data_IF_879940198403
#
_entry.id   IF_879940198403
#
_cell.length_a   1.000
_cell.length_b   1.000
_cell.length_c   1.000
_cell.angle_alpha   90.00
_cell.angle_beta   90.00
_cell.angle_gamma   90.00
#
_symmetry.space_group_name_H-M   'P 1'
#
loop_
_entity.id
_entity.type
_entity.pdbx_description
1 polymer ?
#
# COMPACT_ATOMS: atom_id res chain seq x y z
N UNK A 1 31.71 1.15 -8.49
CA UNK A 1 30.01 1.01 -8.04
C UNK A 1 29.33 1.83 -8.66
N UNK A 2 27.80 1.06 -8.86
CA UNK A 2 26.58 1.86 -10.10
C UNK A 2 25.69 2.18 -8.92
N UNK A 3 25.46 3.36 -9.31
CA UNK A 3 24.53 4.09 -8.61
C UNK A 3 23.37 3.62 -7.90
N UNK A 4 22.73 2.62 -9.08
CA UNK A 4 21.68 1.83 -8.50
C UNK A 4 22.03 0.46 -7.42
N UNK A 5 23.14 0.44 -7.52
CA UNK A 5 23.51 -0.05 -6.17
C UNK A 5 23.67 0.38 -5.18
N UNK A 6 24.40 1.30 -5.07
CA UNK A 6 24.40 2.59 -3.84
C UNK A 6 23.19 2.50 -3.54
N UNK A 7 21.66 3.03 -4.31
CA UNK A 7 20.45 2.64 -3.97
C UNK A 7 19.95 1.83 -2.55
N UNK A 8 20.15 0.71 -3.46
CA UNK A 8 20.15 -0.66 -2.95
C UNK A 8 20.31 -0.71 -1.17
N UNK A 9 21.57 -0.62 -1.66
CA UNK A 9 22.89 -0.63 0.04
C UNK A 9 22.17 0.26 1.47
N UNK A 10 21.51 1.36 0.47
CA UNK A 10 20.86 2.17 1.71
C UNK A 10 19.41 2.24 1.67
N UNK A 11 18.83 1.34 1.04
CA UNK A 11 17.24 0.97 1.43
C UNK A 11 16.42 2.45 0.72
N UNK A 12 16.62 3.08 0.16
CA UNK A 12 16.21 4.13 -0.75
C UNK A 12 15.30 3.59 -1.79
N UNK A 13 15.46 2.62 -2.25
CA UNK A 13 14.63 2.23 -3.71
C UNK A 13 13.22 1.43 -2.44
N UNK A 14 12.14 2.00 -3.03
CA UNK A 14 11.09 1.74 -2.46
C UNK A 14 10.19 1.03 -4.09
N UNK A 15 9.79 0.26 -3.28
CA UNK A 15 8.86 -0.66 -3.92
C UNK A 15 7.54 -1.89 -3.90
N UNK A 16 6.71 -1.47 -4.34
CA UNK A 16 5.37 -1.64 -3.87
C UNK A 16 4.61 -2.91 -4.79
N UNK A 17 3.77 -3.66 -4.21
CA UNK A 17 3.14 -4.74 -5.31
C UNK A 17 1.15 -3.66 -5.14
N UNK A 18 0.91 -3.76 -6.30
CA UNK A 18 -0.70 -3.04 -6.16
C UNK A 18 -1.06 -3.51 -7.45
N UNK A 19 -2.52 -3.14 -7.55
CA UNK A 19 -3.86 -3.79 -7.58
C UNK A 19 -4.91 -2.56 -8.07
N UNK A 20 -4.85 -2.30 -9.26
CA UNK A 20 -6.06 -1.66 -9.37
C UNK A 20 -7.16 -1.62 -10.34
N UNK A 21 -8.50 -1.47 -9.83
CA UNK A 21 -9.53 -1.82 -10.43
C UNK A 21 -10.00 -0.32 -10.76
N UNK A 22 -11.56 -0.13 -12.22
CA UNK A 22 -11.64 0.73 -12.13
C UNK A 22 -13.07 0.52 -12.03
N UNK A 23 -14.18 1.57 -11.35
CA UNK A 23 -15.58 1.16 -11.58
C UNK A 23 -16.08 2.43 -11.98
N UNK A 24 -17.13 2.39 -13.23
CA UNK A 24 -17.43 3.66 -13.75
C UNK A 24 -15.85 4.56 -13.89
N UNK A 25 -16.39 6.05 -12.71
CA UNK A 25 -15.62 7.09 -12.75
C UNK A 25 -14.49 7.00 -11.70
N UNK A 26 -14.96 5.62 -10.99
CA UNK A 26 -13.48 5.29 -9.26
C UNK A 26 -12.74 4.63 -9.80
N UNK A 27 -11.78 4.64 -9.21
CA UNK A 27 -10.69 4.22 -8.82
C UNK A 27 -10.36 3.62 -7.70
N UNK A 28 -10.15 2.11 -7.54
CA UNK A 28 -9.70 1.26 -5.83
C UNK A 28 -8.71 1.24 -6.10
N UNK A 29 -7.57 1.43 -5.36
CA UNK A 29 -6.04 0.39 -5.32
C UNK A 29 -6.16 -0.30 -4.09
N UNK A 30 -5.39 -1.23 -4.22
CA UNK A 30 -4.83 -1.83 -3.23
C UNK A 30 -3.31 -2.05 -3.29
N UNK A 31 -2.55 -1.55 -2.06
CA UNK A 31 -1.27 -1.65 -2.36
C UNK A 31 -0.30 -2.16 -1.11
N UNK A 32 0.73 -2.89 -1.61
CA UNK A 32 1.03 -3.33 -0.64
C UNK A 32 2.76 -3.45 -0.33
N UNK A 33 3.19 -3.00 0.81
CA UNK A 33 4.87 -3.07 0.74
C UNK A 33 5.26 -4.39 -0.09
N UNK A 34 6.04 -4.78 -1.12
CA UNK A 34 6.41 -5.25 -1.58
C UNK A 34 6.97 -6.95 -0.79
N UNK A 35 8.03 -6.63 0.43
CA UNK A 35 7.83 -7.41 0.95
C UNK A 35 6.88 -8.59 1.88
N UNK A 36 5.75 -7.93 1.94
CA UNK A 36 4.43 -8.50 2.86
C UNK A 36 4.09 -9.55 2.07
N UNK A 37 4.01 -9.45 0.13
CA UNK A 37 3.24 -10.38 -0.43
C UNK A 37 3.81 -11.80 -0.38
N UNK A 38 2.67 -12.83 -0.18
CA UNK A 38 2.95 -14.04 0.04
C UNK A 38 2.80 -14.36 1.59
N UNK A 39 2.67 -14.12 2.46
CA UNK A 39 2.64 -14.21 4.14
C UNK A 39 1.29 -13.80 4.33
N UNK A 40 1.12 -15.24 5.56
CA UNK A 40 0.24 -15.34 6.14
C UNK A 40 0.12 -15.05 7.44
N UNK A 41 -0.61 -13.71 8.11
CA UNK A 41 -0.58 -13.31 9.44
C UNK A 41 -1.72 -14.05 10.49
N UNK A 42 -1.69 -14.01 11.33
CA UNK A 42 -2.25 -15.04 12.21
C UNK A 42 -2.18 -14.24 13.31
N UNK A 43 -3.24 -13.42 14.15
CA UNK A 43 -3.60 -13.09 15.32
C UNK A 43 -5.53 -13.54 15.99
N UNK A 44 -4.76 -14.51 16.95
CA UNK A 44 -6.21 -15.34 17.68
C UNK A 44 -6.27 -16.40 16.73
N UNK A 45 -8.13 -16.15 16.22
CA UNK A 45 -8.48 -16.50 14.84
C UNK A 45 -8.14 -16.01 13.90
N UNK A 46 -7.95 -14.72 13.68
CA UNK A 46 -7.95 -14.17 12.73
C UNK A 46 -6.66 -14.37 11.73
N UNK A 47 -7.25 -15.07 10.91
CA UNK A 47 -5.87 -15.32 9.30
C UNK A 47 -5.74 -14.60 8.30
N UNK A 48 -5.06 -14.08 8.04
CA UNK A 48 -4.74 -12.94 6.70
C UNK A 48 -3.93 -13.30 5.49
N UNK A 49 -4.15 -14.01 4.74
CA UNK A 49 -3.51 -13.71 3.33
C UNK A 49 -2.76 -12.95 2.70
N UNK A 50 -1.34 -12.68 2.43
CA UNK A 50 -1.56 -11.31 1.85
C UNK A 50 -1.20 -12.08 0.39
N UNK A 51 -2.03 -12.68 -0.48
CA UNK A 51 -1.70 -12.90 -1.79
C UNK A 51 -1.49 -12.28 -2.58
N UNK A 52 -0.41 -12.36 -3.67
CA UNK A 52 -0.19 -12.31 -4.72
C UNK A 52 -0.81 -11.79 -5.72
N UNK A 53 -2.36 -12.75 -5.64
CA UNK A 53 -2.92 -12.87 -6.41
C UNK A 53 -4.15 -11.46 -6.15
N UNK A 54 -3.95 -11.28 -4.96
CA UNK A 54 -5.02 -10.08 -4.38
C UNK A 54 -4.34 -8.52 -4.86
N UNK A 55 -2.91 -8.45 -4.62
CA UNK A 55 -2.32 -6.90 -4.06
C UNK A 55 -1.37 -7.35 -5.55
N UNK A 56 -0.74 -8.13 -6.12
CA UNK A 56 0.32 -7.77 -7.52
C UNK A 56 -0.69 -7.68 -7.86
N UNK A 57 -0.71 -6.60 -8.99
CA UNK A 57 -1.28 -7.06 -10.73
C UNK A 57 0.22 -6.23 -10.93
N UNK A 58 1.01 -4.85 -10.40
CA UNK A 58 2.19 -5.21 -11.26
C UNK A 58 2.75 -4.50 -9.73
N UNK A 59 3.94 -4.41 -9.93
CA UNK A 59 5.32 -3.72 -8.62
C UNK A 59 5.67 -2.34 -9.77
N UNK A 60 5.51 -1.53 -8.04
CA UNK A 60 5.09 0.08 -9.14
C UNK A 60 6.34 0.48 -7.74
N UNK A 61 6.88 1.66 -8.29
CA UNK A 61 7.69 2.67 -7.63
C UNK A 61 7.06 3.96 -6.89
N UNK A 62 7.77 4.17 -5.68
CA UNK A 62 6.95 5.29 -4.69
C UNK A 62 6.44 6.43 -5.40
N UNK A 63 7.01 6.85 -6.80
CA UNK A 63 6.36 7.80 -7.46
C UNK A 63 4.76 7.60 -8.09
N UNK A 64 4.72 5.95 -8.50
CA UNK A 64 3.62 5.32 -8.76
C UNK A 64 3.25 5.73 -7.90
N UNK A 65 3.25 5.14 -6.72
CA UNK A 65 2.39 4.73 -5.52
C UNK A 65 1.47 5.87 -5.25
N UNK A 66 2.62 7.07 -5.13
CA UNK A 66 2.04 8.40 -4.36
C UNK A 66 1.03 8.95 -5.60
N UNK A 67 1.10 8.56 -6.74
CA UNK A 67 0.36 8.98 -8.26
C UNK A 67 -1.35 8.44 -7.29
N UNK A 68 -1.46 6.74 -7.53
CA UNK A 68 -2.34 6.07 -7.19
C UNK A 68 -2.66 6.64 -6.21
N UNK A 69 -2.61 7.20 -5.07
CA UNK A 69 -2.93 7.14 -3.86
C UNK A 69 -3.35 8.63 -4.16
N UNK A 70 -2.96 10.02 -5.00
CA UNK A 70 -3.81 10.69 -5.40
C UNK A 70 -5.40 10.74 -6.15
N UNK A 71 -4.87 9.44 -6.97
CA UNK A 71 -5.87 9.60 -8.08
C UNK A 71 -7.40 8.58 -7.85
N UNK A 72 -6.93 7.97 -6.52
CA UNK A 72 -7.89 6.98 -5.77
C UNK A 72 -9.31 7.25 -5.21
N UNK A 73 -10.01 6.65 -5.35
CA UNK A 73 -11.65 6.84 -4.48
C UNK A 73 -11.43 5.84 -3.03
N UNK A 74 -10.89 5.00 -3.32
CA UNK A 74 -10.85 4.01 -2.18
C UNK A 74 -9.76 3.08 -2.24
N UNK A 75 -9.21 3.32 -1.22
CA UNK A 75 -7.44 2.21 -1.18
C UNK A 75 -7.50 1.21 0.25
N UNK A 76 -6.98 0.67 -0.37
CA UNK A 76 -6.45 -0.39 0.75
C UNK A 76 -4.97 -0.53 0.67
N UNK A 77 -4.42 0.23 2.34
CA UNK A 77 -2.85 -0.45 2.18
C UNK A 77 -2.65 -1.55 3.07
N UNK A 78 -1.53 -1.86 2.78
CA UNK A 78 -1.05 -3.05 3.87
C UNK A 78 0.46 -2.74 3.57
N UNK A 79 1.20 -2.46 5.13
CA UNK A 79 2.82 -2.22 5.53
C UNK A 79 2.88 -0.76 5.78
N UNK A 80 3.98 -0.76 6.02
CA UNK A 80 4.59 0.40 7.18
C UNK A 80 4.86 1.34 5.94
N UNK A 81 5.52 0.90 5.07
CA UNK A 81 6.03 2.02 3.52
C UNK A 81 4.85 2.90 3.34
N UNK A 82 4.06 2.03 2.92
CA UNK A 82 2.65 2.36 2.40
C UNK A 82 1.83 3.16 3.26
N UNK A 83 1.81 3.12 4.09
CA UNK A 83 0.94 3.52 4.86
C UNK A 83 1.83 4.83 5.92
N UNK A 84 2.68 4.96 6.15
CA UNK A 84 3.53 5.91 6.36
C UNK A 84 3.10 7.07 5.23
N UNK A 85 3.41 6.85 4.09
CA UNK A 85 3.28 7.58 2.76
C UNK A 85 1.93 8.39 2.95
N UNK A 86 0.99 7.33 2.78
CA UNK A 86 -0.67 8.09 2.90
C UNK A 86 -0.64 8.80 4.10
N UNK A 87 -0.12 8.52 5.09
CA UNK A 87 -0.58 9.73 6.05
C UNK A 87 0.44 10.68 6.08
N UNK A 88 1.55 10.42 5.95
CA UNK A 88 2.46 11.84 5.19
C UNK A 88 1.57 12.96 4.13
N UNK A 89 1.19 12.69 3.37
CA UNK A 89 0.69 12.95 2.64
C UNK A 89 -0.94 13.58 2.50
N UNK A 90 -1.14 13.49 3.97
CA UNK A 90 -2.62 13.65 4.84
C UNK A 90 -3.78 13.02 4.11
N UNK A 91 -3.98 11.95 3.36
CA UNK A 91 -5.01 11.21 3.07
C UNK A 91 -5.56 10.27 4.26
N UNK A 92 -4.75 10.14 5.64
CA UNK A 92 -5.08 9.48 6.29
C UNK A 92 -4.55 10.38 7.70
N UNK A 93 -5.24 9.55 9.15
CA UNK A 93 -4.42 9.94 9.95
C UNK A 93 -4.24 8.58 11.43
N UNK A 94 -2.93 8.80 11.96
CA UNK A 94 -2.48 7.53 12.60
C UNK A 94 -3.79 6.96 13.22
N UNK A 95 -4.43 7.37 13.79
CA UNK A 95 -5.46 6.87 14.73
C UNK A 95 -6.54 6.06 13.65
N UNK A 96 -6.71 5.89 12.61
CA UNK A 96 -6.99 5.15 11.45
C UNK A 96 -6.87 3.73 11.13
N UNK A 97 -5.05 3.36 11.43
CA UNK A 97 -4.13 2.65 11.37
C UNK A 97 -4.78 1.03 12.11
N UNK A 98 -4.97 0.47 11.39
CA UNK A 98 -5.14 -0.53 12.22
C UNK A 98 -3.90 -1.91 12.50
N UNK A 99 -3.56 -2.38 13.03
CA UNK A 99 -2.36 -3.31 13.69
C UNK A 99 -2.80 -4.57 13.65
N UNK A 100 -1.94 -5.58 12.80
CA UNK A 100 -2.58 -6.99 12.65
C UNK A 100 -0.73 -7.52 12.54
N UNK A 101 -0.38 -8.33 13.76
CA UNK A 101 0.94 -9.18 13.68
C UNK A 101 2.01 -7.60 13.83
N UNK A 102 1.67 -6.15 14.06
CA UNK A 102 2.54 -5.65 14.02
C UNK A 102 2.62 -4.86 12.51
N UNK A 103 1.63 -5.36 11.49
CA UNK A 103 1.73 -4.69 10.40
C UNK A 103 0.76 -3.94 10.66
N UNK A 104 0.78 -2.49 9.72
CA UNK A 104 -0.47 -1.68 9.92
C UNK A 104 -1.53 -1.79 8.45
N UNK A 105 -2.42 -1.75 8.62
CA UNK A 105 -3.98 -2.18 7.49
C UNK A 105 -4.19 -0.54 8.13
N UNK A 106 -4.28 0.03 6.05
CA UNK A 106 -5.26 1.20 6.46
C UNK A 106 -6.34 1.45 5.08
N UNK A 107 -7.37 1.81 5.35
CA UNK A 107 -8.29 1.54 4.17
C UNK A 107 -9.00 3.51 4.27
N UNK A 108 -8.81 3.53 2.58
CA UNK A 108 -9.38 5.62 2.27
C UNK A 108 -9.72 5.35 1.72
N UNK A 109 -10.96 6.05 2.07
CA UNK A 109 -12.56 6.74 1.37
C UNK A 109 -12.77 8.12 0.89
N UNK A 110 -12.41 8.17 -0.16
CA UNK A 110 -12.37 9.77 -0.90
C UNK A 110 -13.92 9.78 -0.99
N UNK A 111 -14.80 11.10 -0.13
CA UNK A 111 -15.92 11.12 -0.73
C UNK A 111 -15.55 12.91 -1.18
N UNK A 112 -16.74 12.81 -2.48
CA UNK A 112 -16.37 14.23 -2.50
C UNK A 112 -18.09 15.08 -3.00
N UNK A 113 -18.15 16.15 -2.87
CA UNK A 113 -19.22 16.94 -2.85
C UNK A 113 -18.89 18.00 -3.74
N UNK A 114 -20.18 17.83 -4.09
CA UNK A 114 -20.96 18.75 -5.13
C UNK A 114 -22.12 19.43 -4.59
#
# INVERSE_FOLDING_TARGET
>A
MRLLDLKSLRGETEIYAARTTKYSDSLMISVCDSDLVGKTLRQGEVVISLSSQYFQEEVIEKEQAADLLNKCSIANLVGEKIVAMAISMGLAKEASVKWICGIPFLMIFKFYHR
#
